data_IF_249335340088
#
_entry.id   IF_249335340088
#
_cell.length_a   1.000
_cell.length_b   1.000
_cell.length_c   1.000
_cell.angle_alpha   90.00
_cell.angle_beta   90.00
_cell.angle_gamma   90.00
#
_symmetry.space_group_name_H-M   'P 1'
#
loop_
_entity.id
_entity.type
_entity.pdbx_description
1 polymer ?
#
# COMPACT_ATOMS: atom_id res chain seq x y z
N UNK A 1 -5.88 4.07 5.58
CA UNK A 1 -5.07 5.34 5.91
C UNK A 1 -5.73 6.74 5.33
N UNK A 2 -4.86 7.45 6.06
CA UNK A 2 -5.21 9.11 5.18
C UNK A 2 -4.28 9.65 5.48
N UNK A 3 -3.67 10.92 3.88
CA UNK A 3 -2.94 11.23 3.76
C UNK A 3 -3.05 13.15 3.58
N UNK A 4 -2.27 13.78 4.27
CA UNK A 4 -2.86 15.44 3.87
C UNK A 4 -2.83 15.88 2.07
N UNK A 5 -1.50 15.48 2.16
CA UNK A 5 -1.35 15.67 0.65
C UNK A 5 -0.33 14.91 -0.14
N UNK A 6 -0.26 14.92 -1.58
CA UNK A 6 0.12 13.97 -2.52
C UNK A 6 1.48 13.87 -2.32
N UNK A 7 2.63 14.54 -1.30
CA UNK A 7 3.80 14.35 -0.91
C UNK A 7 4.07 12.75 0.09
N UNK A 8 3.01 13.13 0.93
CA UNK A 8 2.58 12.38 2.04
C UNK A 8 2.05 11.05 1.30
N UNK A 9 1.71 10.94 0.44
CA UNK A 9 1.18 9.30 -0.27
C UNK A 9 2.17 8.96 -1.24
N UNK A 10 2.91 10.04 -1.71
CA UNK A 10 4.22 9.86 -2.37
C UNK A 10 5.29 9.18 -1.54
N UNK A 11 5.83 9.49 -0.29
CA UNK A 11 6.73 8.74 0.55
C UNK A 11 6.29 7.30 0.83
N UNK A 12 4.84 7.14 1.16
CA UNK A 12 4.05 6.08 1.45
C UNK A 12 4.29 4.67 0.20
N UNK A 13 4.45 5.03 -1.22
CA UNK A 13 4.45 4.53 -2.34
C UNK A 13 5.81 4.21 -2.05
N UNK A 14 6.54 4.97 -1.83
CA UNK A 14 8.54 4.69 -1.89
C UNK A 14 8.86 3.71 -1.16
N UNK A 15 8.26 3.54 0.22
CA UNK A 15 8.87 2.66 1.93
C UNK A 15 7.73 1.57 1.03
N UNK A 16 6.59 1.69 1.00
CA UNK A 16 5.29 0.49 0.61
C UNK A 16 5.66 -0.52 -0.51
N UNK A 17 6.26 -0.09 -1.81
CA UNK A 17 6.37 -0.78 -2.78
C UNK A 17 7.33 -0.54 -3.35
N UNK A 18 8.96 -0.99 -2.43
CA UNK A 18 9.86 -1.23 -3.05
C UNK A 18 10.00 -2.09 -3.63
N UNK A 19 9.48 -3.06 -3.58
CA UNK A 19 9.49 -4.26 -4.48
C UNK A 19 9.32 -4.13 -5.97
N UNK A 20 8.44 -3.00 -6.49
CA UNK A 20 8.14 -2.53 -7.48
C UNK A 20 8.82 -2.00 -7.90
N UNK A 21 9.74 -0.78 -7.03
CA UNK A 21 10.08 0.56 -7.70
C UNK A 21 11.54 0.03 -7.98
N UNK A 22 12.36 -0.89 -7.03
CA UNK A 22 13.54 -1.26 -7.95
C UNK A 22 13.95 -2.12 -9.20
N UNK A 23 12.51 -2.48 -9.72
CA UNK A 23 12.53 -3.17 -10.99
C UNK A 23 12.86 -1.85 -12.00
N UNK A 24 12.70 -0.95 -11.54
CA UNK A 24 12.89 0.55 -12.64
C UNK A 24 14.13 0.85 -12.63
N UNK A 25 14.50 1.62 -13.61
CA UNK A 25 15.37 2.48 -13.80
C UNK A 25 15.80 3.56 -12.67
N UNK A 26 16.61 3.65 -12.19
CA UNK A 26 16.42 4.88 -11.13
C UNK A 26 16.05 5.82 -11.44
N UNK A 27 16.43 7.02 -12.39
CA UNK A 27 15.68 8.09 -13.02
C UNK A 27 14.08 7.66 -13.62
N UNK A 28 13.80 6.78 -14.03
CA UNK A 28 12.34 6.68 -14.04
C UNK A 28 11.64 6.69 -12.75
N UNK A 29 11.78 5.85 -11.54
CA UNK A 29 11.40 5.91 -10.52
C UNK A 29 10.29 7.32 -10.06
N UNK A 30 11.03 8.59 -9.76
CA UNK A 30 10.15 9.58 -9.26
C UNK A 30 9.09 9.85 -10.36
N UNK A 31 9.33 9.70 -11.39
CA UNK A 31 8.30 9.93 -12.64
C UNK A 31 6.83 9.11 -12.59
N UNK A 32 7.53 7.86 -11.99
CA UNK A 32 6.48 6.71 -11.90
C UNK A 32 5.64 6.72 -10.58
N UNK A 33 6.38 7.04 -9.31
CA UNK A 33 5.78 7.33 -8.50
C UNK A 33 4.15 8.67 -8.22
N UNK A 34 4.97 9.60 -9.05
CA UNK A 34 4.12 10.47 -9.22
C UNK A 34 2.97 10.50 -9.94
N UNK A 35 3.33 10.01 -11.47
CA UNK A 35 1.71 8.80 -12.41
C UNK A 35 1.04 8.28 -11.45
N UNK A 36 1.36 7.21 -10.52
CA UNK A 36 0.62 6.57 -9.52
C UNK A 36 0.06 7.57 -8.52
N UNK A 37 0.26 8.64 -8.09
CA UNK A 37 -0.34 9.53 -7.08
C UNK A 37 -1.22 10.00 -7.93
N UNK A 38 -0.70 10.78 -8.57
CA UNK A 38 -2.16 11.46 -9.70
C UNK A 38 -3.02 10.90 -10.23
N UNK A 39 -2.70 9.29 -10.60
CA UNK A 39 -4.28 8.95 -10.99
C UNK A 39 -4.73 8.52 -9.97
N UNK A 40 -3.80 8.22 -8.51
CA UNK A 40 -4.78 7.82 -7.69
C UNK A 40 -5.88 8.80 -6.90
N UNK A 41 -5.27 9.93 -7.21
CA UNK A 41 -6.16 10.99 -6.30
C UNK A 41 -7.06 11.19 -7.22
N UNK A 42 -6.75 11.23 -8.88
CA UNK A 42 -8.25 11.59 -10.01
C UNK A 42 -9.22 10.62 -9.76
N UNK A 43 -8.74 9.47 -9.40
CA UNK A 43 -9.44 8.38 -9.33
C UNK A 43 -10.54 7.79 -7.90
N UNK A 44 -9.99 8.86 -7.26
CA UNK A 44 -10.15 8.93 -6.08
C UNK A 44 -11.01 9.99 -5.12
N UNK A 45 -11.28 10.75 -5.73
CA UNK A 45 -11.43 12.08 -5.07
C UNK A 45 -11.70 12.30 -3.69
N UNK A 46 -11.73 12.73 -2.46
CA UNK A 46 -11.98 13.07 -1.51
C UNK A 46 -12.80 14.22 -0.70
N UNK A 47 -13.81 14.59 -0.48
CA UNK A 47 -14.59 15.83 -0.05
C UNK A 47 -13.74 16.52 1.26
N UNK A 48 -12.80 15.66 1.75
CA UNK A 48 -12.07 16.26 3.61
C UNK A 48 -10.90 17.01 2.41
N UNK A 49 -10.47 16.79 1.85
CA UNK A 49 -9.43 17.33 1.03
C UNK A 49 -7.83 16.87 1.33
N UNK A 50 -8.21 15.24 2.34
CA UNK A 50 -7.07 14.31 2.44
C UNK A 50 -7.40 12.81 1.43
N UNK A 51 -6.30 12.59 1.11
CA UNK A 51 -6.41 11.03 0.11
C UNK A 51 -6.44 10.38 1.38
N UNK A 52 -7.69 9.34 1.00
CA UNK A 52 -7.89 8.16 1.67
C UNK A 52 -7.31 6.75 0.97
N UNK A 53 -6.28 6.21 1.42
CA UNK A 53 -6.23 4.96 1.03
C UNK A 53 -6.82 3.51 1.91
N UNK A 54 -7.93 2.36 1.36
CA UNK A 54 -8.08 1.88 2.08
C UNK A 54 -7.22 0.56 2.99
N UNK A 55 -6.86 0.41 3.75
CA UNK A 55 -5.94 -0.59 4.22
C UNK A 55 -6.92 -1.51 5.03
N UNK A 56 -6.47 -3.33 4.33
CA UNK A 56 -7.46 -4.10 4.74
C UNK A 56 -6.19 -5.17 5.48
N UNK A 57 -6.29 -5.55 6.77
CA UNK A 57 -5.59 -6.02 7.35
C UNK A 57 -6.48 -7.85 7.79
N UNK A 58 -5.53 -8.48 7.15
CA UNK A 58 -6.12 -9.89 7.39
C UNK A 58 -5.67 -10.76 8.37
N UNK A 59 -6.33 -11.21 9.30
CA UNK A 59 -6.16 -11.40 10.42
C UNK A 59 -6.32 -13.79 10.50
N UNK A 60 -5.90 -14.14 10.82
CA UNK A 60 -6.03 -15.69 10.68
C UNK A 60 -5.61 -16.30 12.08
N UNK A 61 -6.87 -17.02 12.72
CA UNK A 61 -6.20 -18.31 13.92
C UNK A 61 -6.55 -19.38 13.51
N UNK A 62 -5.79 -20.37 13.87
CA UNK A 62 -5.72 -21.64 13.80
C UNK A 62 -5.52 -22.32 15.21
N UNK A 63 -6.26 -23.62 15.30
CA UNK A 63 -6.31 -24.44 16.35
C UNK A 63 -5.52 -25.79 15.49
N UNK A 64 -4.52 -26.16 16.65
CA UNK A 64 -3.84 -27.46 16.30
C UNK A 64 -4.60 -28.78 16.85
N UNK A 65 -4.88 -29.45 15.49
CA UNK A 65 -5.83 -30.74 15.97
C UNK A 65 -4.76 -32.23 16.32
N UNK A 66 -5.34 -32.17 17.91
CA UNK A 66 -4.66 -32.73 18.94
C UNK A 66 -4.49 -34.30 18.34
N UNK A 67 -3.07 -34.29 18.12
CA UNK A 67 -2.85 -35.87 17.49
C UNK A 67 -3.30 -37.01 18.79
N UNK A 68 -4.45 -37.60 18.28
CA UNK A 68 -5.05 -38.48 18.56
C UNK A 68 -3.71 -39.78 19.02
N UNK A 69 -3.44 -40.06 20.32
CA UNK A 69 -2.72 -41.20 20.35
C UNK A 69 -3.09 -42.06 20.58
N UNK A 70 -2.50 -43.22 19.59
CA UNK A 70 -3.28 -44.32 18.77
C UNK A 70 -2.53 -45.52 20.18
N UNK A 71 -3.69 -46.53 20.89
CA UNK A 71 -2.99 -47.13 21.67
C UNK A 71 -1.81 -47.71 21.18
#
# INVERSE_FOLDING_TARGET
MAFDDRDGLAGWVRTTWHLYLERLPEDARPGFVAGVVERYVARHPSADGRIHVPMVRLEVEAEAEAEAVRP
#
